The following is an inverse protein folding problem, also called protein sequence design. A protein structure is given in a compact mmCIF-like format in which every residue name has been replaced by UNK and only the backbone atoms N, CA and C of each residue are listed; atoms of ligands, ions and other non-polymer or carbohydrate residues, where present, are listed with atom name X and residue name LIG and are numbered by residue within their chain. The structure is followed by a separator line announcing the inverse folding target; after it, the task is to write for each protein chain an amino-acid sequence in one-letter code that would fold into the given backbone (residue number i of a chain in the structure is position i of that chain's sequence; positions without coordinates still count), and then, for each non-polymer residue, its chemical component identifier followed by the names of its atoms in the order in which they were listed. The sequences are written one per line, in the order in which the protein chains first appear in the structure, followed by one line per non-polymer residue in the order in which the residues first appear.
data_IF_317024391975
#
_entry.id   IF_317024391975
#
_cell.length_a   1.000
_cell.length_b   1.000
_cell.length_c   1.000
_cell.angle_alpha   90.00
_cell.angle_beta   90.00
_cell.angle_gamma   90.00
#
_symmetry.space_group_name_H-M   'P 1'
#
loop_
_entity.id
_entity.type
_entity.pdbx_description
1 polymer ?
#
# COMPACT_ATOMS: atom_id res chain seq x y z
N UNK A 1 9.06 -7.22 19.04
CA UNK A 1 9.39 -5.88 18.80
C UNK A 1 10.93 -5.66 18.51
N UNK A 2 11.70 -6.35 19.37
CA UNK A 2 13.76 -5.94 19.19
C UNK A 2 14.34 -7.11 18.20
N UNK A 3 13.70 -8.23 18.58
CA UNK A 3 13.96 -9.37 17.59
C UNK A 3 13.71 -9.05 16.01
N UNK A 4 12.69 -8.83 15.58
CA UNK A 4 11.57 -8.19 14.64
C UNK A 4 12.13 -7.12 13.52
N UNK A 5 12.96 -6.14 14.81
CA UNK A 5 13.65 -4.77 14.15
C UNK A 5 14.75 -5.35 13.73
N UNK A 6 15.59 -6.24 14.63
CA UNK A 6 17.28 -6.40 14.40
C UNK A 6 17.37 -7.55 13.24
N UNK A 7 15.83 -8.68 12.86
CA UNK A 7 16.37 -9.43 11.34
C UNK A 7 15.71 -8.31 10.32
N UNK A 8 14.58 -7.26 10.14
CA UNK A 8 14.45 -6.19 9.40
C UNK A 8 15.86 -5.74 9.42
N UNK A 9 16.58 -4.76 10.32
CA UNK A 9 17.90 -4.16 10.25
C UNK A 9 18.87 -5.00 9.06
N UNK A 10 18.93 -6.26 9.50
CA UNK A 10 19.79 -6.88 8.28
C UNK A 10 19.67 -6.90 7.18
N UNK A 11 18.23 -7.18 6.47
CA UNK A 11 18.09 -6.85 5.26
C UNK A 11 17.73 -5.77 4.59
N UNK A 12 17.58 -4.53 5.59
CA UNK A 12 17.03 -2.81 4.86
C UNK A 12 18.22 -2.16 5.77
N UNK A 13 18.99 -2.11 5.12
CA UNK A 13 20.12 -0.75 5.65
C UNK A 13 19.65 0.25 5.82
N UNK A 14 19.81 1.28 6.43
CA UNK A 14 20.04 2.65 7.43
C UNK A 14 18.70 3.26 7.81
N UNK A 15 17.63 2.10 7.98
CA UNK A 15 16.35 2.59 8.18
C UNK A 15 15.41 1.73 9.64
N UNK A 16 16.43 1.76 10.23
CA UNK A 16 16.26 1.52 11.86
C UNK A 16 14.80 2.70 11.97
N UNK A 17 14.99 3.61 12.14
CA UNK A 17 14.14 4.71 12.62
C UNK A 17 12.64 4.49 11.90
N UNK A 18 12.71 4.61 10.43
CA UNK A 18 11.49 4.11 9.61
C UNK A 18 11.36 2.74 9.87
N UNK A 19 11.89 1.71 9.77
CA UNK A 19 11.27 0.27 10.22
C UNK A 19 10.22 0.26 11.96
N UNK A 20 11.61 1.06 12.62
CA UNK A 20 10.38 0.98 13.77
C UNK A 20 9.09 1.93 13.87
N UNK A 21 8.88 2.72 13.29
CA UNK A 21 8.02 3.65 12.84
C UNK A 21 6.51 3.29 12.22
N UNK A 22 7.28 2.61 11.06
CA UNK A 22 6.06 1.45 10.55
C UNK A 22 5.66 0.30 11.08
N UNK A 23 6.38 -0.66 11.86
CA UNK A 23 5.95 -1.96 12.58
C UNK A 23 5.16 -0.98 13.88
N UNK A 24 5.39 -0.21 14.27
CA UNK A 24 4.48 0.42 15.18
C UNK A 24 3.58 0.55 15.07
N UNK A 25 3.28 1.63 13.85
CA UNK A 25 2.01 1.99 13.23
C UNK A 25 1.06 0.98 12.73
N UNK A 26 1.79 -0.36 12.51
CA UNK A 26 1.10 -1.53 12.17
C UNK A 26 0.28 -2.24 13.12
N UNK A 27 1.30 -2.13 14.19
CA UNK A 27 0.86 -2.84 15.12
C UNK A 27 -0.18 -1.71 16.07
N UNK A 28 -0.46 -0.84 15.52
CA UNK A 28 -1.43 0.23 16.15
C UNK A 28 -2.52 0.47 15.14
N UNK A 29 -2.46 -0.39 14.45
CA UNK A 29 -3.68 -0.81 13.11
C UNK A 29 -3.88 0.55 12.63
N UNK A 30 -2.73 1.50 12.28
CA UNK A 30 -2.72 2.21 11.41
C UNK A 30 -2.18 2.02 9.86
N UNK A 31 -3.22 3.02 9.14
CA UNK A 31 -2.50 3.07 8.08
C UNK A 31 -1.35 4.30 8.01
N UNK A 32 -1.33 4.13 6.86
CA UNK A 32 0.58 5.12 6.76
C UNK A 32 0.61 5.60 5.23
N UNK A 33 1.23 6.46 5.34
CA UNK A 33 1.52 7.44 4.08
C UNK A 33 3.46 7.74 4.78
N UNK A 34 4.31 7.44 3.69
CA UNK A 34 5.27 7.47 3.05
C UNK A 34 5.45 8.34 2.35
N UNK A 35 6.11 9.69 2.81
CA UNK A 35 6.57 10.68 2.00
C UNK A 35 8.05 11.18 1.61
N UNK A 36 8.16 11.17 0.53
CA UNK A 36 9.64 11.14 -0.32
C UNK A 36 10.26 10.91 -1.21
N UNK A 37 11.29 12.03 -1.74
CA UNK A 37 11.93 11.13 -3.27
C UNK A 37 11.83 9.98 -3.77
N UNK A 38 11.62 10.00 -4.98
CA UNK A 38 11.81 8.45 -5.65
C UNK A 38 13.17 7.75 -4.85
N UNK A 39 13.71 6.47 -4.92
CA UNK A 39 14.18 5.48 -5.18
C UNK A 39 15.27 5.34 -3.36
N UNK A 40 14.46 5.94 -2.77
CA UNK A 40 14.34 6.01 -1.23
C UNK A 40 14.48 4.67 -0.35
N UNK A 41 14.06 3.19 -1.57
CA UNK A 41 13.63 2.17 -0.76
C UNK A 41 12.33 2.05 -0.44
N UNK A 42 11.36 2.81 -0.50
CA UNK A 42 10.15 2.91 0.42
C UNK A 42 9.65 0.74 0.12
N UNK A 43 9.32 0.68 -1.16
CA UNK A 43 8.78 -0.48 -1.45
C UNK A 43 9.95 -1.29 -0.87
N UNK A 44 10.83 -1.65 -1.09
CA UNK A 44 11.74 -2.55 -0.40
C UNK A 44 11.70 -2.70 0.94
N UNK A 45 11.44 -1.66 1.82
CA UNK A 45 11.12 -1.20 2.89
C UNK A 45 10.33 -2.61 3.34
N UNK A 46 8.70 -1.80 2.57
CA UNK A 46 7.92 -2.43 3.19
C UNK A 46 7.30 -3.77 2.97
N UNK A 47 8.01 -4.17 1.84
CA UNK A 47 8.63 -5.65 1.16
C UNK A 47 9.04 -6.68 2.51
N UNK A 48 10.05 -5.70 2.79
CA UNK A 48 10.83 -6.79 3.75
C UNK A 48 9.77 -7.02 5.28
N UNK A 49 9.03 -5.45 5.60
CA UNK A 49 8.36 -5.43 6.59
C UNK A 49 7.13 -6.75 6.21
N UNK A 50 6.53 -7.17 5.66
CA UNK A 50 5.77 -7.36 5.19
C UNK A 50 6.06 -9.37 4.89
N UNK A 51 7.24 -9.46 4.64
CA UNK A 51 7.50 -11.13 5.11
C UNK A 51 7.98 -11.57 6.32
N UNK A 52 8.59 -10.62 6.64
CA UNK A 52 9.03 -10.72 8.62
C UNK A 52 7.59 -10.70 9.27
N UNK A 53 6.73 -10.19 9.07
CA UNK A 53 5.52 -10.85 9.73
C UNK A 53 4.49 -11.51 8.88
N UNK A 54 4.80 -12.17 7.84
CA UNK A 54 3.90 -13.01 7.36
C UNK A 54 3.14 -12.91 6.95
N UNK A 55 2.72 -11.62 6.67
CA UNK A 55 1.56 -10.90 5.50
C UNK A 55 1.31 -10.65 4.62
N UNK A 56 0.68 -10.81 3.54
CA UNK A 56 0.05 -11.23 2.50
C UNK A 56 0.65 -9.05 1.79
N UNK A 57 1.52 -8.79 0.65
CA UNK A 57 1.56 -7.81 0.39
C UNK A 57 0.98 -7.59 -0.88
N UNK A 58 -0.05 -6.74 -1.56
CA UNK A 58 -0.90 -6.32 -2.59
C UNK A 58 -0.04 -4.89 -3.21
N UNK A 59 0.60 -4.93 -4.39
CA UNK A 59 1.00 -3.15 -4.76
C UNK A 59 0.14 -3.14 -6.18
N UNK A 60 -0.02 -1.46 -5.83
CA UNK A 60 -1.05 -0.79 -6.81
C UNK A 60 0.19 0.65 -7.19
N UNK A 61 0.62 0.46 -8.66
CA UNK A 61 1.44 2.22 -8.84
C UNK A 61 0.33 3.05 -9.27
N UNK A 62 -0.09 4.13 -8.73
CA UNK A 62 -1.15 5.08 -8.97
C UNK A 62 -0.59 5.70 -10.27
N UNK A 63 -1.49 6.15 -11.12
CA UNK A 63 -1.53 6.82 -12.14
C UNK A 63 -3.09 7.40 -12.93
N UNK A 64 -3.31 8.47 -13.64
CA UNK A 64 -4.26 8.79 -13.58
C UNK A 64 -5.24 8.11 -14.48
N UNK A 65 -4.93 6.92 -14.72
CA UNK A 65 -5.34 5.53 -15.92
C UNK A 65 -6.25 4.87 -14.66
N UNK A 66 -5.73 4.71 -13.46
CA UNK A 66 -5.88 3.28 -12.58
C UNK A 66 -7.84 4.22 -12.15
N UNK A 67 -8.40 3.01 -12.54
CA UNK A 67 -9.99 3.47 -12.20
C UNK A 67 -10.09 2.54 -10.88
N UNK A 68 -11.46 2.50 -10.63
CA UNK A 68 -12.20 1.66 -9.25
C UNK A 68 -12.16 0.46 -9.44
N UNK A 69 -12.40 -0.09 -11.07
CA UNK A 69 -12.67 -1.31 -11.27
C UNK A 69 -11.18 -2.15 -11.48
N UNK A 70 -10.33 -1.16 -11.45
CA UNK A 70 -8.70 -1.88 -11.94
C UNK A 70 -8.66 -2.18 -10.27
N UNK A 71 -8.79 -1.42 -9.13
CA UNK A 71 -8.62 -1.01 -7.87
C UNK A 71 -9.68 -2.55 -7.37
N UNK A 72 -10.71 -2.49 -7.21
CA UNK A 72 -11.66 -3.10 -6.52
C UNK A 72 -11.84 -4.64 -7.31
N UNK A 73 -11.70 -4.48 -8.77
CA UNK A 73 -11.97 -5.56 -9.50
C UNK A 73 -13.64 -5.91 -10.34
N UNK A 74 -13.61 -6.49 -11.00
CA UNK A 74 -14.63 -6.73 -11.65
C UNK A 74 -15.50 -8.17 -11.69
N UNK A 75 -17.01 -8.03 -12.60
CA UNK A 75 -17.42 -9.07 -13.12
C UNK A 75 -16.84 -9.93 -14.14
N UNK A 76 -16.12 -11.05 -14.62
CA UNK A 76 -16.13 -11.30 -16.12
C UNK A 76 -17.29 -10.76 -17.20
N UNK A 77 -16.78 -10.54 -17.75
CA UNK A 77 -17.71 -9.58 -18.57
C UNK A 77 -18.60 -10.94 -19.87
N UNK A 78 -17.80 -11.94 -20.17
CA UNK A 78 -18.24 -13.23 -20.87
C UNK A 78 -19.27 -14.39 -19.93
N UNK A 79 -18.62 -14.19 -18.65
CA UNK A 79 -19.20 -15.15 -17.82
C UNK A 79 -20.83 -14.54 -18.04
N UNK A 80 -20.77 -13.35 -17.08
CA UNK A 80 -21.97 -12.77 -16.77
C UNK A 80 -22.92 -12.78 -17.96
N UNK A 81 -22.45 -13.11 -19.62
CA UNK A 81 -23.92 -13.11 -20.65
C UNK A 81 -24.21 -14.45 -20.15
N UNK A 82 -23.44 -15.64 -20.07
CA UNK A 82 -24.22 -17.14 -19.50
C UNK A 82 -24.68 -17.11 -18.27
N UNK A 83 -23.90 -16.63 -17.61
CA UNK A 83 -24.12 -17.21 -16.43
C UNK A 83 -25.11 -16.16 -15.03
N UNK A 84 -25.25 -15.19 -15.58
CA UNK A 84 -25.85 -13.93 -14.80
C UNK A 84 -24.68 -13.30 -13.98
N UNK A 85 -24.86 -12.61 -13.20
CA UNK A 85 -24.06 -12.05 -11.75
C UNK A 85 -24.16 -12.86 -10.85
N UNK A 86 -23.13 -13.34 -10.57
CA UNK A 86 -22.74 -14.38 -9.19
C UNK A 86 -21.21 -14.15 -8.82
N UNK A 87 -21.07 -14.20 -7.44
CA UNK A 87 -19.95 -14.29 -6.93
C UNK A 87 -18.41 -14.51 -6.99
N UNK A 88 -18.54 -15.82 -8.04
CA UNK A 88 -17.55 -16.81 -8.61
C UNK A 88 -17.44 -16.60 -9.72
N UNK A 89 -17.81 -15.09 -10.28
CA UNK A 89 -17.33 -14.83 -11.30
C UNK A 89 -16.79 -13.33 -11.08
N UNK A 90 -16.66 -12.80 -9.76
CA UNK A 90 -16.34 -11.79 -9.64
C UNK A 90 -14.33 -11.74 -9.49
N UNK A 91 -14.27 -11.21 -10.22
CA UNK A 91 -12.04 -11.09 -10.10
C UNK A 91 -11.94 -10.09 -9.25
N UNK A 92 -11.34 -10.63 -8.46
CA UNK A 92 -10.69 -9.41 -6.99
C UNK A 92 -9.98 -8.49 -7.99
N UNK A 93 -10.11 -7.21 -7.46
CA UNK A 93 -8.55 -6.83 -8.00
C UNK A 93 -8.14 -6.15 -6.17
N UNK A 94 -6.64 -5.71 -6.39
CA UNK A 94 -5.49 -5.60 -5.52
C UNK A 94 -5.63 -5.06 -4.03
N UNK A 95 -6.92 -4.25 -4.23
CA UNK A 95 -8.13 -3.70 -2.83
C UNK A 95 -9.09 -5.08 -2.06
N UNK A 96 -9.70 -5.82 -3.21
CA UNK A 96 -10.47 -6.67 -2.89
C UNK A 96 -9.22 -7.78 -2.30
N UNK A 97 -8.20 -8.29 -3.34
CA UNK A 97 -7.53 -9.25 -2.49
C UNK A 97 -7.13 -9.21 -1.09
N UNK A 98 -6.34 -7.81 -1.12
CA UNK A 98 -5.97 -7.29 0.38
C UNK A 98 -7.09 -7.12 1.38
N UNK A 99 -8.51 -6.97 1.18
CA UNK A 99 -9.25 -6.81 2.07
C UNK A 99 -9.34 -8.41 2.84
N UNK A 100 -9.79 -9.26 2.10
CA UNK A 100 -10.48 -10.33 2.16
C UNK A 100 -9.30 -11.55 2.90
N UNK A 101 -7.74 -11.26 2.54
CA UNK A 101 -6.97 -11.88 2.72
C UNK A 101 -5.79 -10.93 4.19
N UNK A 102 -6.73 -10.26 4.39
CA UNK A 102 -5.66 -9.12 5.70
C UNK A 102 -4.13 -8.50 5.50
N UNK A 103 -3.91 -8.51 4.01
CA UNK A 103 -2.43 -8.28 3.34
C UNK A 103 -2.32 -6.64 3.61
N UNK A 104 -1.25 -6.23 3.07
CA UNK A 104 -1.28 -4.80 3.10
C UNK A 104 -1.05 -4.69 1.37
N UNK A 105 -2.05 -3.53 1.54
CA UNK A 105 -2.17 -2.53 0.13
C UNK A 105 -0.90 -1.53 0.03
N UNK A 106 0.21 -2.22 -0.81
CA UNK A 106 1.09 -0.36 -0.91
C UNK A 106 0.70 0.20 -2.06
N UNK A 107 0.26 1.49 -2.07
CA UNK A 107 -0.12 2.03 -3.10
C UNK A 107 0.69 2.90 -2.99
N UNK A 108 1.91 3.17 -4.23
CA UNK A 108 2.56 3.75 -4.45
C UNK A 108 1.75 5.33 -5.85
N UNK A 109 2.92 6.78 -5.27
CA UNK A 109 2.21 7.50 -6.29
C UNK A 109 0.78 7.82 -6.04
N UNK A 110 0.39 7.55 -4.71
CA UNK A 110 -1.30 7.80 -4.63
C UNK A 110 -1.40 9.07 -5.34
N UNK A 111 -1.10 10.48 -4.89
CA UNK A 111 -0.99 11.94 -5.66
C UNK A 111 -1.10 12.05 -7.29
N UNK A 112 -1.01 10.63 -8.08
CA UNK A 112 -1.68 10.54 -9.12
C UNK A 112 -2.98 10.20 -9.39
N UNK A 113 -3.31 9.40 -8.27
CA UNK A 113 -4.56 8.38 -8.23
C UNK A 113 -5.83 9.92 -8.72
N UNK A 114 -6.77 9.43 -9.83
CA UNK A 114 -7.94 9.73 -10.17
C UNK A 114 -8.50 10.31 -8.60
N UNK A 115 -9.24 11.11 -8.76
CA UNK A 115 -10.19 11.43 -7.34
C UNK A 115 -10.84 10.41 -6.63
N UNK A 116 -12.07 10.17 -7.76
CA UNK A 116 -13.12 8.80 -8.28
C UNK A 116 -12.19 7.43 -7.36
N UNK A 117 -11.05 7.17 -8.11
CA UNK A 117 -10.83 6.26 -7.13
C UNK A 117 -9.49 6.24 -5.27
N UNK A 118 -9.07 7.54 -5.46
CA UNK A 118 -8.86 7.77 -4.04
C UNK A 118 -10.24 8.20 -3.20
N UNK A 119 -11.20 8.51 -3.49
CA UNK A 119 -12.72 8.60 -2.45
C UNK A 119 -12.58 6.70 -2.21
N UNK A 120 -12.74 5.61 -3.25
CA UNK A 120 -12.78 4.44 -2.44
C UNK A 120 -12.10 3.79 -1.68
N UNK A 121 -10.53 4.46 -1.71
CA UNK A 121 -9.24 4.01 -0.79
C UNK A 121 -9.69 4.89 0.57
N UNK A 122 -10.82 6.12 0.68
CA UNK A 122 -10.71 6.54 1.75
C UNK A 122 -12.00 6.17 2.25
N UNK A 123 -12.94 5.32 1.58
CA UNK A 123 -14.40 5.18 2.23
C UNK A 123 -13.60 3.63 3.25
N UNK A 124 -13.01 2.96 2.40
CA UNK A 124 -12.23 1.48 3.33
C UNK A 124 -11.43 1.95 4.44
N UNK A 125 -10.65 3.18 4.04
CA UNK A 125 -10.04 3.38 5.55
C UNK A 125 -10.42 3.71 6.76
N UNK A 126 -12.14 4.22 6.35
CA UNK A 126 -12.38 4.69 7.23
C UNK A 126 -13.45 3.52 7.79
N UNK A 127 -14.39 2.85 6.95
CA UNK A 127 -15.46 2.37 7.10
C UNK A 127 -14.66 0.75 7.68
N UNK A 128 -13.74 0.21 6.94
CA UNK A 128 -13.17 -1.02 7.32
C UNK A 128 -14.08 -2.20 6.67
N UNK A 129 -14.36 -1.79 5.24
CA UNK A 129 -15.53 -2.56 4.28
C UNK A 129 -15.49 -1.77 3.02
N UNK A 130 -15.29 -2.95 1.98
CA UNK A 130 -15.74 -2.39 0.83
C UNK A 130 -17.29 -2.83 0.56
N UNK A 131 -18.27 -1.98 -0.19
CA UNK A 131 -19.17 -2.24 -1.28
C UNK A 131 -19.33 -2.54 -2.80
N UNK A 132 -19.58 -3.56 -2.71
CA UNK A 132 -19.27 -3.75 -4.33
C UNK A 132 -20.98 -4.16 -4.92
N UNK A 133 -21.81 -3.42 -6.19
CA UNK A 133 -22.75 -3.21 -6.61
C UNK A 133 -22.93 -5.44 -6.78
N UNK A 134 -24.15 -5.32 -6.61
CA UNK A 134 -24.27 -7.07 -7.11
C UNK A 134 -23.38 -8.24 -5.98
N UNK A 135 -22.18 -7.72 -5.40
CA UNK A 135 -21.17 -8.64 -5.01
C UNK A 135 -21.79 -8.55 -3.00
N UNK A 136 -21.92 -7.27 -3.21
CA UNK A 136 -22.03 -7.04 -1.62
C UNK A 136 -20.83 -6.21 -0.82
N UNK A 137 -20.81 -6.94 0.99
CA UNK A 137 -20.17 -6.32 1.81
C UNK A 137 -18.82 -7.15 1.66
N UNK A 138 -17.86 -6.73 1.80
CA UNK A 138 -16.37 -7.06 2.10
C UNK A 138 -15.79 -6.15 2.87
N UNK A 139 -16.05 -7.38 4.18
CA UNK A 139 -15.45 -6.54 5.05
C UNK A 139 -13.86 -6.65 5.44
N UNK A 140 -12.89 -5.70 5.76
CA UNK A 140 -11.91 -6.07 6.05
C UNK A 140 -11.29 -7.16 7.17
N UNK A 141 -10.45 -8.21 6.34
CA UNK A 141 -9.61 -8.79 7.39
C UNK A 141 -9.35 -8.50 8.33
N UNK A 142 -8.41 -9.17 9.41
CA UNK A 142 -7.56 -8.49 10.30
C UNK A 142 -6.30 -8.63 9.80
N UNK A 143 -5.82 -7.33 10.28
CA UNK A 143 -4.07 -7.28 9.39
C UNK A 143 -3.82 -6.31 8.00
N UNK A 144 -5.56 -5.96 7.19
CA UNK A 144 -5.77 -5.26 6.56
C UNK A 144 -4.92 -3.94 7.09
N UNK A 145 -4.30 -3.24 6.03
CA UNK A 145 -3.39 -1.97 6.22
C UNK A 145 -3.35 -1.73 4.75
N UNK A 146 -4.01 -0.10 4.69
CA UNK A 146 -3.28 0.52 3.34
C UNK A 146 -2.18 1.36 3.80
N UNK A 147 -1.03 1.40 3.26
CA UNK A 147 0.12 2.07 3.09
C UNK A 147 0.31 2.65 2.08
N UNK A 148 0.59 4.11 2.19
CA UNK A 148 0.37 5.05 0.44
C UNK A 148 1.98 5.56 0.62
N UNK A 149 2.35 6.19 -0.81
CA UNK A 149 3.69 6.27 -0.88
C UNK A 149 3.34 7.73 -1.73
N UNK A 150 4.44 8.84 -1.48
CA UNK A 150 3.90 9.92 -2.65
C UNK A 150 5.10 10.97 -2.38
N UNK A 151 5.75 11.22 -3.75
CA UNK A 151 6.84 12.64 -3.07
C UNK A 151 6.31 13.76 -3.47
N UNK A 152 6.01 14.34 -1.95
CA UNK A 152 5.46 15.73 -2.10
C UNK A 152 6.24 17.28 -3.21
N UNK A 153 7.39 16.76 -3.35
CA UNK A 153 8.04 17.84 -4.58
C UNK A 153 7.44 17.60 -5.64
N UNK A 154 6.68 16.15 -6.36
CA UNK A 154 6.57 16.53 -7.86
C UNK A 154 5.32 16.91 -8.20
N UNK A 155 5.39 17.79 -8.46
CA UNK A 155 4.41 19.22 -8.93
C UNK A 155 3.51 19.00 -10.43
N UNK A 156 4.34 17.84 -11.34
CA UNK A 156 3.98 17.78 -12.70
C UNK A 156 3.13 16.58 -12.85
N UNK A 157 1.55 16.76 -12.95
CA UNK A 157 0.73 15.59 -12.90
C UNK A 157 -0.01 15.11 -11.44
N UNK A 158 -0.03 15.86 -10.57
CA UNK A 158 0.23 15.32 -9.06
C UNK A 158 -1.21 16.09 -9.00
N UNK A 159 -2.23 15.66 -8.28
CA UNK A 159 -3.62 16.55 -7.43
C UNK A 159 -2.72 16.59 -6.16
N UNK A 160 -3.15 17.53 -5.32
CA UNK A 160 -3.21 17.61 -4.07
C UNK A 160 -4.04 16.59 -3.16
N UNK A 161 -3.32 15.65 -2.45
CA UNK A 161 -4.03 14.82 -1.58
C UNK A 161 -5.03 15.54 -0.59
N UNK A 162 -5.89 14.70 -0.83
CA UNK A 162 -7.37 15.56 0.21
C UNK A 162 -6.88 15.81 1.91
N UNK A 163 -7.32 16.37 2.69
CA UNK A 163 -7.15 16.51 4.00
C UNK A 163 -7.92 15.11 4.87
N UNK A 164 -8.94 14.44 3.70
CA UNK A 164 -9.61 13.32 4.37
C UNK A 164 -8.73 12.48 4.19
N UNK A 165 -7.56 12.08 3.42
CA UNK A 165 -6.25 11.38 3.60
C UNK A 165 -5.30 11.39 4.71
N UNK A 166 -5.04 12.43 5.16
CA UNK A 166 -4.12 12.65 6.00
C UNK A 166 -4.72 12.66 7.34
N UNK A 167 -5.98 12.89 7.84
CA UNK A 167 -6.46 12.19 8.78
C UNK A 167 -6.95 11.12 9.36
N UNK A 168 -6.28 9.94 8.14
CA UNK A 168 -6.78 8.23 8.34
C UNK A 168 -5.53 7.67 8.50
N UNK A 169 -4.30 8.45 8.35
CA UNK A 169 -2.80 7.87 7.85
C UNK A 169 -1.66 8.32 9.10
N UNK A 170 -0.90 7.27 9.64
CA UNK A 170 0.15 8.38 9.99
C UNK A 170 1.39 8.18 9.12
N UNK A 171 2.05 9.66 8.88
CA UNK A 171 2.56 10.44 8.13
C UNK A 171 3.95 9.99 8.59
N UNK A 172 4.85 9.27 7.53
CA UNK A 172 6.43 9.28 7.72
C UNK A 172 7.60 9.72 6.62
N UNK A 173 8.15 10.62 7.23
CA UNK A 173 8.85 11.22 5.91
C UNK A 173 10.27 9.98 5.77
N UNK A 174 10.61 9.73 4.18
CA UNK A 174 11.84 9.14 4.11
C UNK A 174 12.34 9.56 3.35
N UNK A 175 13.81 10.10 3.61
CA UNK A 175 14.47 11.35 2.82
C UNK A 175 15.36 9.83 2.30
N UNK A 176 16.86 10.50 1.50
CA UNK A 176 18.06 9.54 1.13
C UNK A 176 18.85 9.30 2.32
N UNK A 177 20.02 8.50 1.67
CA UNK A 177 19.92 7.12 3.42
C UNK A 177 21.56 8.22 3.48
N UNK A 178 22.36 8.45 4.56
CA UNK A 178 23.95 8.92 4.53
C UNK A 178 24.28 8.12 3.07
N UNK A 179 25.90 8.61 2.68
CA UNK A 179 26.46 8.50 1.71
C UNK A 179 27.03 6.87 2.24
N UNK A 180 27.55 6.60 3.50
CA UNK A 180 28.17 5.50 3.83
C UNK A 180 27.32 3.92 4.08
N UNK A 181 25.79 4.52 4.25
CA UNK A 181 24.05 3.14 4.01
C UNK A 181 24.06 2.94 2.55
N UNK A 182 24.28 4.21 1.60
CA UNK A 182 24.17 3.77 0.14
C UNK A 182 25.30 3.31 -0.57
N UNK A 183 26.79 3.33 -0.27
CA UNK A 183 27.51 2.57 -0.64
C UNK A 183 27.26 0.95 0.34
N UNK A 184 27.09 0.63 1.35
CA UNK A 184 26.64 -0.77 1.71
C UNK A 184 25.52 -1.11 1.22
N UNK A 185 24.39 -0.16 0.42
CA UNK A 185 23.26 -0.94 -0.39
C UNK A 185 24.29 -1.31 -1.73
N UNK A 186 25.07 -0.70 -2.60
CA UNK A 186 26.05 -0.82 -3.01
C UNK A 186 26.68 -2.11 -3.76
N UNK A 187 27.07 -2.51 -2.80
CA UNK A 187 27.89 -3.38 -2.38
C UNK A 187 27.40 -4.78 -2.20
N UNK A 188 26.36 -4.55 -0.99
CA UNK A 188 25.19 -5.74 -1.13
C UNK A 188 24.47 -6.46 -2.61
N UNK A 189 24.03 -5.33 -3.48
CA UNK A 189 23.74 -5.49 -4.63
C UNK A 189 24.37 -5.66 -5.97
N UNK A 190 25.83 -5.94 -5.27
CA UNK A 190 27.60 -6.46 -6.28
C UNK A 190 27.28 -7.71 -5.53
N UNK A 191 27.53 -8.53 -4.90
CA UNK A 191 28.00 -9.30 -4.00
C UNK A 191 26.55 -10.79 -3.92
N UNK A 192 25.52 -10.51 -4.37
CA UNK A 192 24.58 -10.90 -3.95
C UNK A 192 23.81 -11.51 -5.51
#
# INVERSE_FOLDING_TARGET
MRELLQRLGSDVVGRHRELELVVAALGADRHILLEGPPGTGKSTLLRAVARELGIGFEFVEGNAELTPARLVGHFDPARVLTDGYSPDIFEDGPLTAALREGSLLYVEEINRIPEETLNVLITVMSERELNVPRLGRIPAAHGFRLVAAMNPFDAIGTARISSAVYDRVCRLAVDYQAPEEEEAIVARAVDG
#
